data_IF_002251956670
#
_entry.id   IF_002251956670
#
_cell.length_a   1.000
_cell.length_b   1.000
_cell.length_c   1.000
_cell.angle_alpha   90.00
_cell.angle_beta   90.00
_cell.angle_gamma   90.00
#
_symmetry.space_group_name_H-M   'P 1'
#
loop_
_entity.id
_entity.type
_entity.pdbx_description
1 polymer ?
#
# COMPACT_ATOMS: atom_id res chain seq x y z
N UNK A 1 -28.98 20.62 32.02
CA UNK A 1 -27.71 20.74 31.37
C UNK A 1 -27.37 22.04 31.94
N UNK A 2 -25.81 22.44 32.52
CA UNK A 2 -25.29 23.31 33.07
C UNK A 2 -24.81 24.70 31.93
N UNK A 3 -25.21 25.63 32.28
CA UNK A 3 -25.17 26.80 30.99
C UNK A 3 -23.76 26.27 30.61
N UNK A 4 -23.54 26.34 29.08
CA UNK A 4 -22.34 26.36 28.39
C UNK A 4 -21.96 24.88 27.18
N UNK A 5 -22.43 23.46 27.82
CA UNK A 5 -22.42 22.79 27.00
C UNK A 5 -22.61 22.96 25.75
N UNK A 6 -21.88 23.62 24.70
CA UNK A 6 -22.37 23.71 22.97
C UNK A 6 -22.74 22.21 22.81
N UNK A 7 -23.83 21.94 22.32
CA UNK A 7 -24.25 20.38 21.85
C UNK A 7 -23.33 19.29 20.97
N UNK A 8 -22.67 18.85 21.54
CA UNK A 8 -22.04 17.34 20.95
C UNK A 8 -22.12 17.94 19.45
N UNK A 9 -23.47 17.98 18.71
CA UNK A 9 -23.39 18.40 17.08
C UNK A 9 -23.05 19.22 17.06
N UNK A 10 -22.90 20.46 17.74
CA UNK A 10 -22.28 21.93 17.25
C UNK A 10 -20.66 21.69 17.03
N UNK A 11 -20.30 21.34 17.90
CA UNK A 11 -18.38 20.65 18.20
C UNK A 11 -18.32 19.70 17.33
N UNK A 12 -19.18 18.67 16.88
CA UNK A 12 -18.73 17.94 15.44
C UNK A 12 -18.47 18.71 14.24
N UNK A 13 -19.76 19.42 13.96
CA UNK A 13 -19.81 20.93 13.11
C UNK A 13 -18.39 21.73 13.03
N UNK A 14 -17.92 22.01 14.43
CA UNK A 14 -16.70 22.47 14.39
C UNK A 14 -15.44 22.07 13.89
N UNK A 15 -15.11 20.70 14.92
CA UNK A 15 -13.93 19.57 14.53
C UNK A 15 -14.35 19.54 13.07
N UNK A 16 -15.37 19.10 12.08
CA UNK A 16 -15.49 19.26 10.59
C UNK A 16 -14.64 19.80 10.00
N UNK A 17 -15.13 21.49 10.63
CA UNK A 17 -14.89 22.49 10.07
C UNK A 17 -12.98 23.12 10.60
N UNK A 18 -12.80 22.83 11.35
CA UNK A 18 -10.95 22.88 12.11
C UNK A 18 -10.33 21.68 12.12
N UNK A 19 -10.61 20.88 11.44
CA UNK A 19 -9.32 19.43 11.36
C UNK A 19 -8.13 19.75 10.71
N UNK A 20 -7.11 19.33 11.82
CA UNK A 20 -5.87 19.28 10.76
C UNK A 20 -5.53 17.89 10.21
N UNK A 21 -4.79 18.12 9.18
CA UNK A 21 -4.09 16.62 8.88
C UNK A 21 -2.71 16.59 9.12
N UNK A 22 -2.26 15.45 9.70
CA UNK A 22 -0.54 15.63 10.46
C UNK A 22 -0.57 14.41 10.06
N UNK A 23 1.09 14.24 9.63
CA UNK A 23 1.53 12.94 9.10
C UNK A 23 2.20 12.28 10.38
N UNK A 24 2.13 11.34 11.16
CA UNK A 24 2.64 10.37 12.18
C UNK A 24 3.10 9.45 11.88
N UNK A 25 4.54 9.82 12.07
CA UNK A 25 5.63 8.38 11.56
C UNK A 25 5.86 7.45 12.83
N UNK A 26 5.97 6.55 12.64
CA UNK A 26 5.97 5.48 13.83
C UNK A 26 7.36 5.05 14.07
N UNK A 27 8.14 5.25 15.27
CA UNK A 27 9.58 4.60 15.92
C UNK A 27 9.47 3.51 16.28
N UNK A 28 10.87 3.61 16.79
CA UNK A 28 11.00 2.48 17.88
C UNK A 28 11.06 0.55 17.28
N UNK A 29 11.28 0.98 15.68
CA UNK A 29 11.27 -0.61 14.99
C UNK A 29 12.46 -1.48 15.24
N UNK A 30 12.54 -2.26 15.63
CA UNK A 30 13.73 -3.09 15.26
C UNK A 30 13.50 -4.04 14.28
N UNK A 31 14.54 -4.80 13.54
CA UNK A 31 15.01 -5.28 12.51
C UNK A 31 15.65 -6.09 12.94
N UNK A 32 16.11 -7.45 12.51
CA UNK A 32 16.60 -8.69 12.74
C UNK A 32 16.80 -9.80 11.44
N UNK A 33 17.82 -9.44 10.65
CA UNK A 33 18.23 -10.09 9.13
C UNK A 33 19.30 -10.99 8.77
N UNK A 34 18.87 -12.19 8.36
CA UNK A 34 19.92 -12.79 7.52
C UNK A 34 20.18 -12.48 5.87
N UNK A 35 21.08 -12.70 5.25
CA UNK A 35 21.12 -12.62 3.93
C UNK A 35 22.08 -13.41 4.07
N UNK A 36 21.59 -14.07 2.72
CA UNK A 36 22.75 -15.29 1.67
C UNK A 36 22.78 -14.83 0.62
N UNK A 37 23.74 -14.30 -0.13
CA UNK A 37 23.82 -14.93 -1.31
C UNK A 37 25.17 -15.59 -2.20
N UNK A 38 24.45 -16.58 -2.84
CA UNK A 38 25.78 -17.47 -3.69
C UNK A 38 25.28 -17.63 -5.58
N UNK A 39 26.03 -17.66 -6.39
CA UNK A 39 26.43 -18.65 -7.14
C UNK A 39 25.71 -19.93 -7.40
N UNK A 40 25.08 -20.03 -8.23
CA UNK A 40 24.39 -21.61 -8.45
C UNK A 40 24.09 -21.73 -9.90
N UNK A 41 25.16 -22.79 -10.07
CA UNK A 41 24.90 -22.93 -12.24
C UNK A 41 24.89 -21.99 -12.99
N UNK A 42 25.11 -20.49 -12.48
CA UNK A 42 25.30 -19.46 -13.61
C UNK A 42 24.84 -18.17 -13.22
N UNK A 43 23.35 -18.87 -11.98
CA UNK A 43 22.17 -18.11 -11.78
C UNK A 43 22.96 -17.21 -10.05
N UNK A 44 23.37 -16.33 -10.41
CA UNK A 44 23.50 -15.21 -9.11
C UNK A 44 22.31 -14.91 -8.27
N UNK A 45 22.07 -15.86 -6.77
CA UNK A 45 20.49 -15.84 -6.33
C UNK A 45 21.35 -15.51 -4.86
N UNK A 46 20.74 -14.34 -4.95
CA UNK A 46 20.37 -13.83 -3.00
C UNK A 46 18.62 -14.19 -2.44
N UNK A 47 19.06 -14.10 -1.14
CA UNK A 47 18.20 -14.49 -0.08
C UNK A 47 18.26 -13.50 0.97
N UNK A 48 17.07 -12.59 1.48
CA UNK A 48 17.15 -12.13 2.36
C UNK A 48 15.57 -12.21 3.48
N UNK A 49 15.95 -12.82 4.43
CA UNK A 49 15.26 -13.31 5.55
C UNK A 49 15.01 -11.82 6.94
N UNK A 50 13.88 -10.97 7.07
CA UNK A 50 14.04 -10.42 7.96
C UNK A 50 12.53 -10.28 8.77
N UNK A 51 13.26 -10.31 10.25
CA UNK A 51 11.97 -10.12 11.43
C UNK A 51 11.92 -8.64 11.92
N UNK A 52 10.79 -7.96 11.87
CA UNK A 52 10.82 -6.31 12.07
C UNK A 52 9.82 -6.56 13.39
N UNK A 53 10.14 -6.15 14.09
CA UNK A 53 9.24 -5.68 15.88
C UNK A 53 8.37 -4.45 15.33
N UNK A 54 7.14 -4.01 16.12
CA UNK A 54 6.44 -3.00 16.47
C UNK A 54 6.57 -2.36 14.67
N UNK A 55 6.31 -2.95 13.78
CA UNK A 55 6.19 -2.47 12.63
C UNK A 55 4.87 -1.82 12.30
N UNK A 56 4.77 -0.32 12.10
CA UNK A 56 3.31 0.11 11.53
C UNK A 56 2.65 -0.64 10.45
N UNK A 57 1.64 -1.37 11.02
CA UNK A 57 0.69 -2.26 9.91
C UNK A 57 -0.14 -0.77 8.94
N UNK A 58 -0.83 -1.92 7.82
CA UNK A 58 -1.79 -0.89 7.09
C UNK A 58 -2.97 -0.84 7.39
N UNK A 59 -3.22 0.44 7.82
CA UNK A 59 -4.05 0.97 9.29
C UNK A 59 -5.09 2.07 8.47
N UNK A 60 -6.87 2.04 8.97
CA UNK A 60 -7.20 3.34 8.77
C UNK A 60 -6.84 4.60 9.43
N UNK A 61 -7.23 5.66 8.50
CA UNK A 61 -7.04 6.82 9.60
C UNK A 61 -7.32 6.36 10.83
N UNK A 62 -6.45 7.32 11.67
CA UNK A 62 -6.24 7.90 13.25
C UNK A 62 -6.84 8.91 12.86
N UNK A 63 -7.67 9.07 14.33
CA UNK A 63 -8.67 10.56 14.64
C UNK A 63 -8.36 10.83 16.11
N UNK A 64 -7.37 11.73 16.36
CA UNK A 64 -7.35 12.08 17.35
C UNK A 64 -8.27 12.78 17.93
N UNK A 65 -9.22 12.78 19.10
CA UNK A 65 -9.90 13.26 20.06
C UNK A 65 -9.49 13.43 21.23
N UNK A 66 -10.21 13.78 22.24
CA UNK A 66 -10.25 14.18 23.35
C UNK A 66 -11.47 13.77 24.33
N UNK A 67 -11.13 13.12 25.63
CA UNK A 67 -12.00 12.01 26.17
C UNK A 67 -12.69 13.06 27.57
N UNK A 68 -12.61 14.63 27.00
CA UNK A 68 -13.75 15.66 27.65
C UNK A 68 -14.87 15.60 27.19
N UNK A 69 -15.71 16.25 27.74
CA UNK A 69 -16.86 16.12 26.86
C UNK A 69 -17.59 17.25 25.77
N UNK A 70 -16.30 17.73 25.28
CA UNK A 70 -15.88 18.63 23.69
C UNK A 70 -15.45 17.61 22.90
N UNK A 71 -15.01 16.71 23.09
CA UNK A 71 -14.44 15.63 22.10
C UNK A 71 -15.50 14.34 21.57
N UNK A 72 -14.59 13.10 21.52
CA UNK A 72 -15.60 11.82 21.21
C UNK A 72 -15.39 10.86 22.52
N UNK A 73 -14.40 11.45 23.41
CA UNK A 73 -15.00 10.72 24.43
C UNK A 73 -15.76 9.80 25.12
N UNK A 74 -16.87 10.84 25.37
CA UNK A 74 -18.51 11.03 25.30
C UNK A 74 -19.44 10.60 24.60
N UNK A 75 -19.11 10.53 23.17
CA UNK A 75 -19.63 10.40 21.94
C UNK A 75 -20.58 11.59 21.65
N UNK A 76 -21.45 11.82 21.14
CA UNK A 76 -22.64 13.03 20.57
C UNK A 76 -23.32 13.36 21.30
N UNK A 77 -23.16 13.75 22.51
CA UNK A 77 -24.27 14.22 23.03
C UNK A 77 -25.13 13.11 23.87
N UNK A 78 -26.09 12.67 23.00
CA UNK A 78 -27.24 11.58 23.38
C UNK A 78 -26.93 10.31 23.04
N UNK A 79 -26.20 10.23 22.35
CA UNK A 79 -24.86 8.96 21.08
C UNK A 79 -23.98 8.48 22.09
N UNK A 80 -23.70 7.28 22.04
CA UNK A 80 -23.13 6.75 22.82
C UNK A 80 -21.50 7.22 22.74
N UNK A 81 -20.50 6.73 23.20
CA UNK A 81 -18.77 6.46 22.69
C UNK A 81 -18.74 5.93 21.54
N UNK A 82 -17.35 6.65 21.09
CA UNK A 82 -17.43 5.70 19.60
C UNK A 82 -16.77 4.31 19.54
N UNK A 83 -17.21 3.61 18.68
CA UNK A 83 -16.16 2.12 18.94
C UNK A 83 -14.83 2.50 17.99
N UNK A 84 -13.45 2.25 18.77
CA UNK A 84 -12.24 2.24 18.48
C UNK A 84 -12.17 1.96 16.83
N UNK A 85 -13.02 1.13 16.14
CA UNK A 85 -13.00 0.47 14.72
C UNK A 85 -13.52 1.57 13.48
N UNK A 86 -14.11 2.75 14.71
CA UNK A 86 -14.13 4.47 13.96
C UNK A 86 -12.77 4.99 13.78
N UNK A 87 -11.51 4.44 14.22
CA UNK A 87 -10.17 5.51 14.12
C UNK A 87 -10.17 5.99 15.06
N UNK A 88 -11.35 6.39 16.05
CA UNK A 88 -10.74 7.69 17.22
C UNK A 88 -9.71 6.91 17.69
N UNK A 89 -9.05 7.80 18.55
CA UNK A 89 -8.31 7.10 19.30
C UNK A 89 -7.74 9.13 20.47
N UNK A 90 -7.51 8.06 21.98
CA UNK A 90 -7.39 9.39 22.92
C UNK A 90 -5.89 9.75 23.23
N UNK A 91 -4.96 9.01 22.95
CA UNK A 91 -3.67 8.99 23.66
C UNK A 91 -3.00 10.04 22.45
N UNK A 92 -2.64 11.33 23.05
CA UNK A 92 -1.59 11.91 22.05
C UNK A 92 -0.47 10.87 22.10
N UNK A 93 0.30 10.75 21.03
CA UNK A 93 1.62 10.14 20.89
C UNK A 93 2.95 10.32 21.87
N UNK A 94 3.08 9.67 22.61
CA UNK A 94 4.75 10.44 23.43
C UNK A 94 5.70 9.44 22.28
N UNK A 95 7.08 9.67 22.64
CA UNK A 95 8.19 9.17 22.39
C UNK A 95 7.98 7.53 21.89
N UNK A 96 7.92 6.59 20.86
CA UNK A 96 7.25 5.23 20.81
C UNK A 96 6.17 4.77 20.58
N UNK A 97 5.34 5.49 20.66
CA UNK A 97 3.74 5.47 20.28
C UNK A 97 3.65 5.28 18.72
N UNK A 98 2.84 4.44 18.22
CA UNK A 98 2.42 4.33 16.70
C UNK A 98 0.84 4.97 17.04
N UNK A 99 0.88 5.94 15.99
CA UNK A 99 -0.52 6.35 15.82
C UNK A 99 -1.33 5.49 14.65
N UNK A 100 -0.64 4.30 14.21
CA UNK A 100 -0.99 3.34 13.50
C UNK A 100 -1.50 1.86 14.73
N UNK A 101 -2.26 1.04 13.88
CA UNK A 101 -1.44 -0.57 14.78
C UNK A 101 -0.73 -0.77 14.52
N UNK A 102 0.72 -1.56 15.44
CA UNK A 102 1.32 -2.55 15.28
C UNK A 102 1.50 -3.74 15.52
N UNK A 103 2.95 -3.97 14.93
CA UNK A 103 2.84 -5.74 15.69
C UNK A 103 4.03 -6.89 14.60
N UNK A 104 4.42 -7.55 14.92
CA UNK A 104 5.30 -8.15 14.57
C UNK A 104 5.50 -8.88 12.62
N UNK A 105 6.62 -8.63 12.21
CA UNK A 105 6.49 -8.97 10.75
C UNK A 105 7.20 -9.65 10.58
N UNK A 106 7.51 -10.74 9.22
CA UNK A 106 8.49 -11.36 8.80
C UNK A 106 8.27 -11.15 7.36
N UNK A 107 9.61 -11.02 6.52
CA UNK A 107 9.30 -10.36 4.91
C UNK A 107 10.21 -11.89 4.97
N UNK A 108 10.35 -11.75 3.55
CA UNK A 108 11.11 -12.52 2.85
C UNK A 108 11.35 -12.46 1.31
N UNK A 109 12.83 -12.62 1.09
CA UNK A 109 13.21 -12.20 -0.73
C UNK A 109 13.53 -13.50 -1.17
N UNK A 110 13.65 -13.40 -2.33
CA UNK A 110 14.71 -14.53 -3.15
C UNK A 110 14.56 -13.63 -4.30
N UNK A 111 15.67 -13.62 -4.70
CA UNK A 111 16.19 -12.87 -5.81
C UNK A 111 17.32 -13.98 -6.70
N UNK A 112 16.86 -13.69 -8.04
CA UNK A 112 18.39 -14.41 -9.07
C UNK A 112 18.12 -13.50 -10.23
N UNK A 113 19.51 -13.39 -10.74
CA UNK A 113 20.29 -12.56 -11.62
C UNK A 113 20.73 -13.86 -12.44
N UNK A 114 19.99 -14.32 -13.82
CA UNK A 114 20.91 -14.73 -14.81
C UNK A 114 21.49 -13.65 -15.87
N UNK A 115 23.01 -14.31 -16.70
CA UNK A 115 23.03 -13.93 -17.95
C UNK A 115 22.77 -14.96 -18.93
N UNK A 116 21.74 -14.79 -19.96
CA UNK A 116 21.76 -15.78 -20.90
C UNK A 116 22.52 -15.46 -22.30
N UNK A 117 23.07 -16.61 -23.04
CA UNK A 117 23.99 -16.55 -24.23
C UNK A 117 23.10 -16.49 -25.55
N UNK A 118 23.80 -15.96 -26.08
CA UNK A 118 23.44 -16.14 -27.82
C UNK A 118 21.92 -17.47 -27.59
N UNK A 119 21.21 -16.80 -28.59
CA UNK A 119 19.87 -18.03 -28.95
C UNK A 119 19.77 -17.24 -30.10
N UNK A 120 18.94 -18.48 -30.81
CA UNK A 120 18.01 -17.89 -32.50
C UNK A 120 17.66 -16.34 -32.04
N UNK A 121 17.12 -15.94 -31.36
CA UNK A 121 15.97 -14.45 -31.07
C UNK A 121 16.97 -13.61 -30.64
N UNK A 122 17.96 -13.95 -29.36
CA UNK A 122 18.60 -12.88 -28.99
C UNK A 122 20.23 -13.20 -29.08
N UNK A 123 20.90 -11.92 -28.78
CA UNK A 123 22.69 -12.25 -28.74
C UNK A 123 23.05 -12.15 -27.37
N UNK A 124 22.11 -11.71 -26.41
CA UNK A 124 22.42 -11.54 -25.28
C UNK A 124 20.99 -11.52 -24.64
N UNK A 125 21.13 -11.91 -23.14
CA UNK A 125 19.76 -11.34 -22.28
C UNK A 125 20.04 -11.52 -20.84
N UNK A 126 19.44 -10.65 -19.98
CA UNK A 126 19.26 -10.68 -18.69
C UNK A 126 18.27 -11.03 -18.10
N UNK A 127 18.31 -11.90 -17.27
CA UNK A 127 16.48 -12.12 -16.44
C UNK A 127 17.40 -11.93 -15.57
N UNK A 128 16.37 -11.00 -14.39
CA UNK A 128 16.03 -10.93 -13.04
C UNK A 128 14.50 -11.32 -12.09
N UNK A 129 14.49 -11.95 -12.11
CA UNK A 129 13.43 -12.74 -10.78
C UNK A 129 13.46 -12.52 -9.31
N UNK A 130 12.43 -12.21 -8.72
CA UNK A 130 12.61 -11.68 -7.48
C UNK A 130 11.10 -11.99 -7.08
N UNK A 131 11.18 -13.03 -5.75
CA UNK A 131 9.96 -13.38 -5.29
C UNK A 131 9.74 -13.06 -3.69
N UNK A 132 8.98 -12.37 -3.52
CA UNK A 132 8.59 -11.91 -1.84
C UNK A 132 7.54 -12.41 -1.05
N UNK A 133 7.40 -12.00 0.11
CA UNK A 133 6.36 -13.12 0.97
C UNK A 133 6.53 -11.89 2.07
N UNK A 134 5.11 -11.84 2.96
CA UNK A 134 4.92 -10.78 3.99
C UNK A 134 4.29 -11.30 4.71
N UNK A 135 4.60 -11.45 6.40
CA UNK A 135 4.01 -12.52 7.36
C UNK A 135 3.47 -11.53 8.60
N UNK A 136 2.33 -11.09 8.81
CA UNK A 136 1.72 -10.64 10.20
C UNK A 136 2.05 -12.34 11.19
N UNK A 137 3.11 -11.43 12.37
CA UNK A 137 3.47 -12.29 13.14
C UNK A 137 2.68 -12.75 14.58
N UNK A 138 2.48 -11.39 14.80
CA UNK A 138 1.45 -10.50 16.14
C UNK A 138 1.11 -9.59 15.56
N UNK A 139 -0.03 -9.26 15.93
CA UNK A 139 -0.95 -7.97 16.29
C UNK A 139 -0.70 -7.61 17.61
N UNK A 140 -0.18 -5.92 18.08
CA UNK A 140 -0.03 -5.55 19.02
C UNK A 140 -1.56 -5.33 19.40
N UNK A 141 -1.99 -5.29 20.89
CA UNK A 141 -3.14 -4.37 21.59
C UNK A 141 -3.21 -3.43 21.37
N UNK A 142 -1.94 -2.53 21.38
CA UNK A 142 -2.46 -0.99 21.07
C UNK A 142 -2.71 -0.67 20.12
N UNK A 143 -3.72 0.24 19.72
CA UNK A 143 -4.66 0.28 18.43
C UNK A 143 -4.71 -0.43 17.44
N UNK A 144 -5.34 -1.85 17.66
CA UNK A 144 -5.34 -3.23 17.08
C UNK A 144 -6.61 -2.55 16.30
N UNK A 145 -7.52 -1.87 16.79
CA UNK A 145 -8.89 -1.66 16.45
C UNK A 145 -8.35 -0.86 14.70
N UNK A 146 -7.34 -0.11 14.84
CA UNK A 146 -6.83 0.66 13.65
C UNK A 146 -6.06 -0.49 12.34
N UNK A 147 -6.45 -1.36 12.63
CA UNK A 147 -5.34 -2.17 11.61
C UNK A 147 -6.48 -2.46 10.56
N UNK A 148 -6.55 -2.53 9.40
CA UNK A 148 -7.35 -3.25 8.16
C UNK A 148 -7.41 -4.28 7.87
N UNK A 149 -7.03 -5.12 8.75
CA UNK A 149 -7.32 -6.72 8.93
C UNK A 149 -8.15 -7.26 10.03
N UNK A 150 -8.82 -6.24 10.85
CA UNK A 150 -10.58 -6.09 11.75
C UNK A 150 -11.29 -6.76 10.05
N UNK A 151 -12.01 -7.54 11.22
CA UNK A 151 -13.28 -7.84 10.81
C UNK A 151 -14.63 -6.55 10.32
N UNK A 152 -14.32 -5.40 10.94
CA UNK A 152 -15.02 -3.64 10.88
C UNK A 152 -14.49 -3.03 9.38
N UNK A 153 -13.56 -3.39 8.69
CA UNK A 153 -12.83 -2.95 7.54
C UNK A 153 -13.57 -3.86 6.67
N UNK A 154 -13.73 -3.00 5.29
CA UNK A 154 -14.49 -3.42 4.62
C UNK A 154 -13.70 -3.47 2.95
N UNK A 155 -12.72 -2.84 2.68
CA UNK A 155 -11.82 -2.42 1.82
C UNK A 155 -11.91 -3.97 0.96
N UNK A 156 -11.54 -3.97 -0.61
CA UNK A 156 -10.91 -4.62 -1.26
C UNK A 156 -9.31 -5.29 -0.50
N UNK A 157 -9.01 -3.98 -0.05
CA UNK A 157 -7.26 -3.66 0.71
C UNK A 157 -6.96 -4.67 1.76
N UNK A 158 -8.32 -4.81 2.88
CA UNK A 158 -8.03 -5.62 3.83
C UNK A 158 -7.02 -6.54 3.88
N UNK A 159 -5.67 -6.56 4.59
CA UNK A 159 -4.67 -7.36 4.61
C UNK A 159 -5.13 -8.54 5.37
N UNK A 160 -4.45 -9.72 4.62
CA UNK A 160 -4.38 -11.00 4.78
C UNK A 160 -3.07 -11.50 6.05
N UNK A 161 -3.22 -12.40 6.31
CA UNK A 161 -1.91 -12.74 7.19
C UNK A 161 -1.01 -12.86 6.69
N UNK A 162 -0.72 -12.94 5.28
CA UNK A 162 0.76 -13.44 4.60
C UNK A 162 0.15 -12.80 3.16
N UNK A 163 1.38 -12.58 2.66
CA UNK A 163 1.23 -12.08 1.20
C UNK A 163 2.29 -12.32 0.51
N UNK A 164 2.14 -12.97 -0.90
CA UNK A 164 3.17 -13.02 -1.66
C UNK A 164 2.74 -12.22 -3.21
N UNK A 165 3.91 -12.12 -3.62
CA UNK A 165 4.28 -11.79 -5.01
C UNK A 165 5.52 -11.55 -5.82
N UNK A 166 6.10 -11.17 -6.89
CA UNK A 166 6.41 -11.67 -7.67
C UNK A 166 7.08 -10.52 -8.21
N UNK A 167 8.35 -10.14 -8.88
CA UNK A 167 8.56 -9.54 -10.07
C UNK A 167 9.46 -9.90 -10.91
N UNK A 168 9.89 -9.44 -11.96
CA UNK A 168 10.44 -10.65 -13.12
C UNK A 168 10.87 -9.46 -14.37
N UNK A 169 12.26 -9.29 -14.44
CA UNK A 169 12.50 -8.30 -15.51
C UNK A 169 13.48 -9.05 -16.35
N UNK A 170 12.80 -8.64 -17.62
CA UNK A 170 13.85 -9.68 -18.60
C UNK A 170 14.59 -8.68 -20.19
N UNK A 171 15.50 -8.74 -20.29
CA UNK A 171 16.23 -7.92 -21.10
C UNK A 171 17.12 -8.15 -22.07
N UNK A 172 16.52 -8.92 -23.27
CA UNK A 172 17.19 -9.35 -24.46
C UNK A 172 18.11 -8.02 -25.14
N UNK A 173 18.81 -8.52 -26.22
CA UNK A 173 19.81 -7.99 -26.78
C UNK A 173 20.25 -8.20 -27.87
N UNK A 174 20.35 -6.83 -28.98
CA UNK A 174 20.97 -7.74 -30.41
C UNK A 174 21.91 -6.74 -30.50
N UNK A 175 23.06 -7.61 -30.84
CA UNK A 175 24.26 -6.41 -30.96
C UNK A 175 24.73 -6.62 -32.81
N UNK A 176 24.93 -4.87 -32.70
CA UNK A 176 24.95 -4.66 -34.05
C UNK A 176 23.97 -5.28 -35.35
N UNK A 177 23.05 -4.51 -35.10
CA UNK A 177 21.46 -4.78 -35.32
C UNK A 177 22.11 -3.77 -37.04
N UNK A 178 22.57 -2.67 -36.66
CA UNK A 178 23.25 -1.84 -37.44
C UNK A 178 24.60 -1.10 -37.54
N UNK A 179 25.56 -1.15 -38.16
CA UNK A 179 26.78 -0.85 -37.79
C UNK A 179 26.60 0.17 -36.85
N UNK A 180 27.71 -0.57 -35.35
CA UNK A 180 27.71 0.57 -34.25
C UNK A 180 26.17 0.79 -33.64
N UNK A 181 25.37 -0.12 -34.02
CA UNK A 181 23.66 0.63 -33.37
C UNK A 181 23.48 -1.13 -32.27
N UNK A 182 23.58 -0.98 -30.94
CA UNK A 182 23.28 -2.54 -30.61
C UNK A 182 21.53 -1.98 -29.87
N UNK A 183 20.84 -2.92 -30.08
CA UNK A 183 19.41 -2.88 -29.59
C UNK A 183 19.00 -3.84 -28.40
N UNK A 184 18.16 -3.30 -27.43
CA UNK A 184 17.31 -3.78 -26.42
C UNK A 184 16.18 -3.94 -26.11
N UNK A 185 15.42 -4.79 -25.70
CA UNK A 185 13.50 -4.90 -25.55
C UNK A 185 13.56 -5.21 -24.04
N UNK A 186 13.59 -3.66 -23.30
CA UNK A 186 13.37 -4.43 -21.44
C UNK A 186 12.05 -4.26 -21.29
N UNK A 187 11.71 -5.36 -20.84
CA UNK A 187 10.38 -5.81 -20.08
C UNK A 187 10.83 -5.83 -18.71
N UNK A 188 9.21 -5.85 -18.21
CA UNK A 188 9.32 -5.59 -16.53
C UNK A 188 7.98 -6.36 -16.35
N UNK A 189 7.88 -7.08 -15.20
CA UNK A 189 6.37 -7.11 -14.43
C UNK A 189 6.61 -7.50 -13.06
N UNK A 190 5.31 -6.61 -12.57
CA UNK A 190 5.18 -6.95 -10.79
C UNK A 190 4.07 -7.05 -10.76
N UNK A 191 3.48 -8.38 -10.19
CA UNK A 191 2.72 -8.75 -9.67
C UNK A 191 2.45 -9.22 -7.86
N UNK A 192 1.58 -9.19 -7.28
CA UNK A 192 1.12 -9.64 -6.36
C UNK A 192 0.03 -10.95 -6.68
N UNK A 193 0.65 -11.80 -6.28
CA UNK A 193 0.48 -13.40 -6.64
C UNK A 193 -1.10 -13.88 -5.66
N UNK A 194 -0.59 -13.89 -4.00
CA UNK A 194 -1.62 -14.04 -3.22
C UNK A 194 -1.93 -12.85 -2.02
N UNK A 195 -2.63 -12.74 -1.45
CA UNK A 195 -2.83 -11.83 0.22
C UNK A 195 -2.79 -11.02 -0.49
N UNK A 196 -3.09 -9.88 0.44
CA UNK A 196 -2.32 -8.52 0.75
C UNK A 196 -1.37 -7.94 2.07
N UNK A 197 -0.29 -7.43 1.80
CA UNK A 197 0.17 -7.50 2.90
C UNK A 197 -0.36 -7.19 4.01
N UNK A 198 0.23 -7.32 5.37
CA UNK A 198 -0.04 -6.72 6.77
C UNK A 198 0.71 -5.53 6.75
N UNK A 199 1.85 -4.92 6.04
CA UNK A 199 2.28 -3.51 5.81
C UNK A 199 1.85 -2.68 4.44
N UNK A 200 1.89 -1.55 5.23
CA UNK A 200 1.32 -0.56 3.57
C UNK A 200 2.62 -0.87 2.90
N UNK A 201 2.09 -0.36 1.52
CA UNK A 201 2.83 -0.52 0.46
C UNK A 201 3.39 -2.15 -0.09
N UNK A 202 3.17 -3.49 0.70
CA UNK A 202 4.28 -4.56 0.68
C UNK A 202 3.35 -5.19 -0.07
N UNK A 203 2.36 -4.88 -0.99
CA UNK A 203 1.36 -5.22 -2.26
C UNK A 203 0.50 -6.03 -1.58
N UNK A 204 -0.32 -6.43 -2.98
CA UNK A 204 -1.67 -6.68 -3.11
C UNK A 204 -1.92 -8.07 -4.29
N UNK A 205 -2.50 -9.20 -4.17
CA UNK A 205 -3.20 -10.23 -4.51
C UNK A 205 -4.13 -9.59 -6.74
N UNK A 206 -3.55 -9.50 -7.54
CA UNK A 206 -3.98 -9.06 -8.75
C UNK A 206 -3.81 -7.81 -8.78
N UNK A 207 -2.12 -7.14 -8.67
CA UNK A 207 -2.22 -5.94 -8.64
C UNK A 207 -1.09 -5.64 -9.08
N UNK A 208 -0.35 -4.64 -9.65
CA UNK A 208 0.57 -4.52 -10.26
C UNK A 208 0.68 -3.85 -11.10
N UNK A 209 2.04 -3.85 -11.80
CA UNK A 209 2.69 -3.06 -12.96
C UNK A 209 3.46 -4.03 -13.63
N UNK A 210 3.23 -3.48 -15.14
CA UNK A 210 4.00 -4.06 -16.00
C UNK A 210 4.67 -2.90 -17.49
N UNK A 211 5.93 -2.88 -17.58
CA UNK A 211 6.72 -2.35 -18.47
C UNK A 211 7.54 -3.13 -19.86
N UNK A 212 6.89 -2.07 -20.95
CA UNK A 212 7.48 -2.44 -22.51
C UNK A 212 8.45 -2.06 -22.85
N UNK A 213 9.82 -1.99 -23.52
CA UNK A 213 10.44 -0.10 -23.89
C UNK A 213 11.02 -1.49 -25.14
N UNK A 214 11.88 -0.41 -25.78
CA UNK A 214 12.61 -0.93 -27.04
C UNK A 214 13.86 0.65 -27.05
N UNK A 215 15.05 -0.15 -26.63
CA UNK A 215 16.35 0.69 -26.20
C UNK A 215 17.52 0.74 -27.97
N UNK A 216 18.10 1.54 -28.10
CA UNK A 216 19.01 1.33 -28.80
C UNK A 216 20.41 2.12 -28.06
N UNK A 217 21.43 1.69 -28.42
CA UNK A 217 23.02 2.39 -27.93
C UNK A 217 23.98 2.29 -29.36
N UNK A 218 23.97 3.51 -29.48
CA UNK A 218 24.40 4.16 -30.83
C UNK A 218 25.72 4.23 -30.46
N UNK A 219 26.64 3.90 -30.76
CA UNK A 219 28.32 3.98 -31.10
C UNK A 219 29.00 3.91 -29.69
N UNK A 220 27.36 3.25 -28.50
CA UNK A 220 27.75 3.42 -27.34
C UNK A 220 28.14 4.97 -26.73
N UNK A 221 27.62 5.63 -27.34
CA UNK A 221 27.51 7.33 -27.18
C UNK A 221 26.34 7.70 -26.96
N UNK A 222 25.44 7.18 -27.85
CA UNK A 222 23.99 7.74 -27.79
C UNK A 222 23.14 6.62 -27.34
N UNK A 223 22.03 7.12 -26.43
CA UNK A 223 21.63 6.08 -25.95
C UNK A 223 19.69 6.29 -25.78
N UNK A 224 18.83 5.81 -26.70
CA UNK A 224 17.46 5.84 -26.93
C UNK A 224 16.72 5.45 -26.21
N UNK A 225 16.22 5.56 -25.52
CA UNK A 225 14.70 4.45 -25.03
C UNK A 225 13.30 4.89 -25.09
N UNK A 226 12.40 3.84 -25.44
CA UNK A 226 11.01 4.30 -25.78
C UNK A 226 10.38 2.82 -24.67
N UNK A 227 9.78 3.81 -23.60
CA UNK A 227 9.04 2.70 -22.60
C UNK A 227 7.27 2.68 -22.21
N UNK A 228 6.91 2.13 -22.75
CA UNK A 228 5.09 2.23 -22.30
C UNK A 228 5.49 1.47 -20.76
N UNK A 229 5.22 1.70 -19.81
CA UNK A 229 4.13 1.52 -18.76
C UNK A 229 3.07 1.51 -17.79
N UNK A 230 2.41 0.38 -17.43
CA UNK A 230 0.80 0.58 -17.62
C UNK A 230 0.96 -0.19 -15.60
N UNK A 231 -0.08 0.16 -15.37
CA UNK A 231 -0.47 -0.73 -14.04
C UNK A 231 -2.01 -1.99 -14.37
N UNK A 232 -2.12 -2.42 -13.51
CA UNK A 232 -3.44 -3.05 -13.22
C UNK A 232 -3.88 -3.36 -11.57
N UNK A 233 -4.85 -3.65 -11.31
CA UNK A 233 -5.53 -3.78 -10.02
C UNK A 233 -6.90 -3.63 -9.89
N UNK A 234 -7.43 -3.44 -9.03
CA UNK A 234 -9.20 -3.77 -8.88
C UNK A 234 -9.64 -2.78 -7.82
N UNK A 235 -10.84 -1.86 -7.82
CA UNK A 235 -11.09 -0.65 -7.09
C UNK A 235 -12.65 -0.84 -6.92
N UNK A 236 -12.92 -0.89 -5.30
CA UNK A 236 -14.26 -0.77 -4.82
C UNK A 236 -14.98 0.71 -4.99
N UNK A 237 -16.01 0.67 -5.75
CA UNK A 237 -16.81 1.77 -6.21
C UNK A 237 -17.85 2.18 -4.89
N UNK A 238 -18.11 3.16 -4.75
CA UNK A 238 -19.36 3.91 -3.86
C UNK A 238 -20.40 3.87 -4.42
N UNK A 239 -21.16 3.05 -4.43
CA UNK A 239 -22.14 3.44 -5.40
C UNK A 239 -23.26 4.56 -3.99
N UNK A 240 -23.39 3.90 -3.08
CA UNK A 240 -24.67 4.55 -2.31
C UNK A 240 -23.32 4.63 -0.27
N UNK A 241 -23.79 6.12 -0.40
CA UNK A 241 -23.39 6.43 0.93
C UNK A 241 -23.77 6.01 2.00
N UNK A 242 -23.23 6.15 3.36
CA UNK A 242 -23.89 5.48 4.69
C UNK A 242 -25.27 6.33 5.07
N UNK A 243 -25.99 5.91 5.70
CA UNK A 243 -27.08 6.86 6.13
C UNK A 243 -27.02 7.13 7.50
N UNK A 244 -26.91 8.30 7.89
CA UNK A 244 -26.69 8.77 9.23
C UNK A 244 -28.05 8.78 10.03
N UNK A 245 -29.42 8.24 9.97
CA UNK A 245 -29.83 8.33 10.39
C UNK A 245 -30.58 7.24 11.09
N UNK A 246 -30.64 7.23 12.54
CA UNK A 246 -31.48 5.73 13.38
C UNK A 246 -29.93 5.15 13.25
N UNK A 247 -30.22 4.14 14.42
CA UNK A 247 -29.38 2.94 14.84
C UNK A 247 -29.51 1.68 13.30
N UNK A 248 -30.41 1.77 13.19
CA UNK A 248 -30.52 0.43 12.17
C UNK A 248 -30.28 0.62 10.95
N UNK A 249 -29.26 1.92 10.71
CA UNK A 249 -28.45 2.20 9.45
C UNK A 249 -26.64 2.38 9.50
N UNK A 250 -26.45 1.63 11.15
CA UNK A 250 -25.05 1.89 11.23
C UNK A 250 -24.19 0.95 10.81
N UNK A 251 -25.12 0.00 9.77
CA UNK A 251 -23.83 -0.88 9.03
C UNK A 251 -24.26 -0.56 7.32
N UNK A 252 -24.75 0.15 6.96
CA UNK A 252 -24.98 1.17 5.87
C UNK A 252 -24.08 1.84 5.40
N UNK A 253 -24.31 1.63 3.73
CA UNK A 253 -23.50 2.33 2.59
C UNK A 253 -21.83 1.69 2.57
N UNK A 254 -21.27 1.72 1.01
CA UNK A 254 -20.37 1.30 0.72
C UNK A 254 -18.77 1.48 0.86
N UNK A 255 -19.01 2.74 2.07
CA UNK A 255 -17.69 2.89 2.79
C UNK A 255 -16.47 1.66 3.67
N UNK A 256 -15.31 1.80 3.45
CA UNK A 256 -14.55 0.53 3.67
C UNK A 256 -14.59 0.80 5.53
N UNK A 257 -14.62 2.06 5.90
CA UNK A 257 -14.21 1.86 7.75
C UNK A 257 -15.51 2.73 7.91
N UNK A 258 -16.03 2.62 9.48
CA UNK A 258 -16.61 2.97 10.10
C UNK A 258 -16.58 4.52 10.28
N UNK A 259 -17.21 5.13 9.62
CA UNK A 259 -17.64 6.61 10.07
C UNK A 259 -17.41 7.49 11.43
N UNK A 260 -16.21 7.78 12.49
CA UNK A 260 -16.68 8.70 13.84
C UNK A 260 -17.27 9.30 14.00
N UNK A 261 -17.86 10.43 12.49
CA UNK A 261 -18.55 11.27 12.24
C UNK A 261 -19.75 11.25 12.43
N UNK A 262 -20.33 9.76 11.80
CA UNK A 262 -21.82 9.62 11.86
C UNK A 262 -22.68 9.43 13.22
N UNK A 263 -23.80 10.02 13.57
CA UNK A 263 -24.27 9.62 14.83
C UNK A 263 -24.47 7.95 14.61
N UNK A 264 -24.34 7.31 14.27
CA UNK A 264 -24.54 5.43 13.97
C UNK A 264 -23.71 5.16 13.49
N UNK A 265 -22.09 5.50 13.12
CA UNK A 265 -20.98 4.72 12.64
C UNK A 265 -21.26 3.94 11.49
N UNK A 266 -22.03 4.39 10.38
CA UNK A 266 -22.19 4.27 8.67
C UNK A 266 -21.01 4.21 8.19
N UNK A 267 -21.34 3.28 7.01
CA UNK A 267 -20.02 3.36 6.19
C UNK A 267 -20.31 4.26 5.15
N UNK A 268 -20.40 5.57 5.53
CA UNK A 268 -19.66 6.83 4.74
C UNK A 268 -18.78 7.00 3.42
N UNK A 269 -18.77 7.01 2.25
CA UNK A 269 -18.08 7.39 1.10
C UNK A 269 -19.14 8.25 0.19
N UNK A 270 -17.73 8.64 -0.50
CA UNK A 270 -18.57 9.52 -1.67
C UNK A 270 -18.99 8.76 -3.02
N UNK A 271 -20.23 8.88 -3.00
CA UNK A 271 -21.14 8.43 -3.75
C UNK A 271 -20.24 8.94 -5.27
N UNK A 272 -20.43 7.73 -6.63
CA UNK A 272 -19.47 7.79 -7.71
C UNK A 272 -18.25 7.78 -7.46
N UNK A 273 -17.19 8.18 -6.51
CA UNK A 273 -15.90 7.81 -6.02
C UNK A 273 -15.90 6.43 -5.77
N UNK A 274 -14.31 5.94 -4.80
CA UNK A 274 -13.50 4.98 -5.07
C UNK A 274 -13.93 4.71 -3.26
N UNK A 275 -14.37 3.50 -2.59
CA UNK A 275 -13.85 3.13 -1.66
C UNK A 275 -12.86 2.60 -0.99
N UNK A 276 -12.31 1.72 -1.72
CA UNK A 276 -10.82 1.00 -1.67
C UNK A 276 -10.72 0.48 -2.74
N UNK A 277 -8.86 1.01 -3.07
CA UNK A 277 -8.40 0.18 -3.79
C UNK A 277 -7.24 -1.31 -3.55
N UNK A 278 -7.08 -2.11 -4.52
CA UNK A 278 -6.60 -3.29 -4.18
C UNK A 278 -5.01 -3.04 -3.97
N UNK A 279 -4.32 -1.88 -4.59
CA UNK A 279 -3.00 -1.36 -4.16
C UNK A 279 -2.68 -0.19 -5.11
N UNK A 280 -1.65 0.08 -5.07
CA UNK A 280 -0.57 1.04 -6.00
C UNK A 280 -1.00 1.16 -7.64
N UNK A 281 -1.22 -0.20 -8.05
CA UNK A 281 -1.32 -0.35 -9.13
C UNK A 281 -2.56 0.14 -9.95
N UNK A 282 -3.78 -0.37 -8.78
CA UNK A 282 -5.21 0.07 -9.31
C UNK A 282 -5.59 1.40 -9.28
N UNK A 283 -4.69 2.20 -8.57
CA UNK A 283 -4.87 3.81 -8.80
C UNK A 283 -4.94 4.40 -10.24
N UNK A 284 -3.58 3.34 -10.82
CA UNK A 284 -3.46 4.25 -12.08
C UNK A 284 -3.58 2.95 -13.34
N UNK A 285 -4.21 2.01 -13.03
CA UNK A 285 -5.32 1.51 -13.92
C UNK A 285 -5.88 2.37 -14.74
N UNK A 286 -5.39 1.32 -16.64
CA UNK A 286 -5.81 2.86 -17.66
C UNK A 286 -4.87 3.63 -17.86
N UNK A 287 -3.86 4.60 -16.66
CA UNK A 287 -3.47 5.80 -16.90
C UNK A 287 -1.84 5.40 -17.76
N UNK A 288 -1.72 4.52 -18.62
CA UNK A 288 -0.31 4.13 -18.88
C UNK A 288 0.36 5.46 -19.42
N UNK A 289 1.73 5.48 -19.80
CA UNK A 289 2.53 6.07 -19.77
C UNK A 289 3.76 6.08 -20.95
N UNK A 290 4.04 6.50 -21.71
CA UNK A 290 5.15 6.20 -22.70
C UNK A 290 6.00 7.77 -22.74
N UNK A 291 7.76 7.00 -22.32
CA UNK A 291 8.21 7.79 -21.75
C UNK A 291 9.77 7.47 -23.47
N UNK A 292 10.31 8.64 -23.75
CA UNK A 292 11.03 9.06 -24.25
C UNK A 292 12.58 9.02 -23.38
N UNK A 293 13.31 8.62 -23.67
CA UNK A 293 14.99 8.50 -22.92
C UNK A 293 15.70 9.08 -24.11
N UNK A 294 16.55 9.96 -23.95
CA UNK A 294 17.61 10.19 -24.86
C UNK A 294 19.02 10.56 -23.60
N UNK A 295 19.88 9.78 -23.80
CA UNK A 295 21.16 9.88 -23.03
C UNK A 295 22.19 10.06 -23.37
N UNK A 296 23.27 10.87 -23.45
CA UNK A 296 24.25 11.01 -23.76
C UNK A 296 25.92 10.97 -22.83
N UNK A 297 26.75 10.02 -23.22
CA UNK A 297 28.23 10.06 -22.09
C UNK A 297 29.20 11.19 -23.51
N UNK A 298 30.09 11.78 -22.99
CA UNK A 298 31.06 12.28 -23.66
C UNK A 298 32.48 11.95 -23.28
#
# INVERSE_FOLDING_TARGET
PAAGQVPAVVNTLNSLSTATYQLAYSDKIDIFGISLSKDIGGVSVGSDLNIRHNMPLASIPAIVSTTSPLGFGQGLGLLPPRTAATGVIYDTPHDGDSMSATGDTLHWTINGLMTLPKTPVFDSAVLLAELYYSNLLKLDSKNEALYKGKSTYRGIDAPTRDNWGVAVNFTPTWYQVFPGVDMSLPMSVNVGLDGVSPVSGGGAKDTGNYALGVGAAIYNKYFVDLKYVDSFGKADKCNVSGNSTGAANAGSGDGSTPNAFSGNENYACYAGGYSAFSGGGATTEDRGALYLTLKTTF
#
